data_IF_396048274764
#
_entry.id   IF_396048274764
#
_cell.length_a   1.000
_cell.length_b   1.000
_cell.length_c   1.000
_cell.angle_alpha   90.00
_cell.angle_beta   90.00
_cell.angle_gamma   90.00
#
_symmetry.space_group_name_H-M   'P 1'
#
loop_
_entity.id
_entity.type
_entity.pdbx_description
1 polymer ?
#
# COMPACT_ATOMS: atom_id res chain seq x y z
N UNK A 1 5.89 8.53 -12.34
CA UNK A 1 7.47 8.15 -13.11
C UNK A 1 6.81 6.86 -14.73
N UNK A 2 6.81 7.85 -15.35
CA UNK A 2 6.66 6.92 -16.51
C UNK A 2 7.97 6.24 -17.22
N UNK A 3 8.51 4.73 -16.82
CA UNK A 3 9.42 4.57 -17.65
C UNK A 3 9.54 4.69 -19.04
N UNK A 4 10.43 5.93 -19.40
CA UNK A 4 10.17 5.96 -20.87
C UNK A 4 10.88 4.76 -22.00
N UNK A 5 10.09 3.86 -22.20
CA UNK A 5 10.87 2.88 -23.35
C UNK A 5 10.86 3.24 -24.60
N UNK A 6 12.23 3.94 -24.68
CA UNK A 6 12.95 4.18 -26.52
C UNK A 6 12.52 3.10 -27.47
N UNK A 7 11.11 3.15 -27.76
CA UNK A 7 10.06 1.99 -28.81
C UNK A 7 11.64 2.13 -30.33
N UNK A 8 12.31 3.03 -30.43
CA UNK A 8 13.04 3.58 -31.67
C UNK A 8 13.89 2.84 -31.76
N UNK A 9 14.78 3.21 -30.77
CA UNK A 9 15.89 2.42 -30.61
C UNK A 9 15.58 1.04 -30.43
N UNK A 10 14.82 0.43 -29.09
CA UNK A 10 14.42 -0.95 -29.53
C UNK A 10 14.30 -1.56 -30.63
N UNK A 11 13.41 -0.94 -31.79
CA UNK A 11 12.91 -1.20 -33.08
C UNK A 11 14.51 -1.79 -33.71
N UNK A 12 15.18 -0.35 -33.99
CA UNK A 12 16.49 -0.60 -34.69
C UNK A 12 17.95 -1.69 -33.56
N UNK A 13 17.85 -1.99 -33.08
CA UNK A 13 18.39 -2.62 -32.68
C UNK A 13 17.59 -4.35 -33.10
N UNK A 14 17.04 -4.41 -32.81
CA UNK A 14 16.10 -5.52 -33.35
C UNK A 14 16.26 -5.78 -34.63
N UNK A 15 16.42 -5.11 -35.78
CA UNK A 15 16.49 -4.89 -37.03
C UNK A 15 18.35 -4.81 -37.41
N UNK A 16 18.91 -4.22 -36.54
CA UNK A 16 20.70 -4.71 -36.32
C UNK A 16 20.60 -6.22 -36.40
N UNK A 17 20.13 -7.14 -34.92
CA UNK A 17 20.07 -8.21 -34.98
C UNK A 17 19.56 -9.02 -36.01
N UNK A 18 18.93 -8.69 -36.74
CA UNK A 18 18.08 -9.46 -38.54
C UNK A 18 16.56 -9.51 -38.26
N UNK A 19 16.08 -8.91 -37.37
CA UNK A 19 15.02 -9.23 -37.72
C UNK A 19 13.76 -7.93 -38.55
N UNK A 20 12.86 -8.37 -39.14
CA UNK A 20 12.30 -8.02 -40.56
C UNK A 20 12.04 -6.53 -39.90
N UNK A 21 11.65 -5.20 -40.23
CA UNK A 21 10.93 -4.19 -39.26
C UNK A 21 9.74 -4.12 -39.16
N UNK A 22 8.50 -4.81 -39.98
CA UNK A 22 7.31 -4.85 -39.43
C UNK A 22 7.45 -5.86 -37.99
N UNK A 23 7.95 -6.78 -37.59
CA UNK A 23 8.46 -8.13 -37.34
C UNK A 23 8.73 -7.00 -35.41
N UNK A 24 10.26 -6.18 -35.69
CA UNK A 24 11.19 -5.45 -35.15
C UNK A 24 10.00 -4.68 -34.30
N UNK A 25 8.59 -3.75 -34.80
CA UNK A 25 8.18 -2.92 -34.56
C UNK A 25 6.90 -3.54 -33.91
N UNK A 26 6.16 -4.42 -34.24
CA UNK A 26 5.46 -5.08 -33.52
C UNK A 26 5.63 -5.99 -32.05
N UNK A 27 6.49 -6.46 -31.90
CA UNK A 27 7.35 -6.80 -30.58
C UNK A 27 7.46 -5.73 -29.68
N UNK A 28 8.22 -4.50 -30.33
CA UNK A 28 8.30 -3.10 -29.56
C UNK A 28 7.31 -2.80 -28.93
N UNK A 29 6.23 -2.58 -29.84
CA UNK A 29 5.24 -2.14 -29.60
C UNK A 29 3.99 -3.00 -28.56
N UNK A 30 4.20 -4.01 -28.39
CA UNK A 30 3.55 -5.00 -27.50
C UNK A 30 4.34 -5.22 -26.30
N UNK A 31 5.60 -4.91 -25.80
CA UNK A 31 6.12 -4.27 -25.07
C UNK A 31 6.20 -3.29 -24.43
N UNK A 32 6.03 -2.19 -24.81
CA UNK A 32 5.61 -0.84 -24.83
C UNK A 32 4.44 -0.25 -24.29
N UNK A 33 3.42 -1.23 -24.67
CA UNK A 33 2.02 -1.65 -24.26
C UNK A 33 1.89 -2.54 -22.78
N UNK A 34 2.67 -3.42 -22.86
CA UNK A 34 2.68 -4.34 -21.23
C UNK A 34 3.22 -3.53 -20.37
N UNK A 35 4.92 -3.26 -20.74
CA UNK A 35 5.54 -1.99 -19.62
C UNK A 35 4.54 -0.43 -19.28
N UNK A 36 3.39 -0.03 -19.67
CA UNK A 36 3.31 1.35 -19.95
C UNK A 36 2.16 1.38 -18.92
N UNK A 37 0.82 0.40 -19.03
CA UNK A 37 -0.09 -0.07 -18.11
C UNK A 37 -0.26 -0.80 -17.16
N UNK A 38 1.17 -2.04 -17.09
CA UNK A 38 0.38 -3.20 -16.02
C UNK A 38 1.67 -2.97 -15.32
N UNK A 39 2.76 -2.35 -14.97
CA UNK A 39 3.96 -1.53 -14.31
C UNK A 39 3.76 -0.85 -12.61
N UNK A 40 3.90 -0.76 -11.81
CA UNK A 40 3.79 -0.69 -10.63
C UNK A 40 5.20 -0.07 -10.06
N UNK A 41 4.93 1.16 -10.43
CA UNK A 41 6.43 2.06 -10.08
C UNK A 41 7.07 1.77 -8.54
N UNK A 42 8.21 2.39 -8.44
CA UNK A 42 8.71 2.29 -7.09
C UNK A 42 7.73 3.45 -6.53
N UNK A 43 7.40 4.20 -6.84
CA UNK A 43 6.94 5.56 -5.95
C UNK A 43 5.26 4.76 -5.62
N UNK A 44 4.85 4.36 -6.72
CA UNK A 44 3.09 3.69 -6.48
C UNK A 44 3.58 2.49 -5.05
N UNK A 45 4.59 1.93 -4.99
CA UNK A 45 4.75 1.07 -3.71
C UNK A 45 5.08 2.09 -2.73
N UNK A 46 6.22 2.68 -2.46
CA UNK A 46 5.61 3.87 -1.67
C UNK A 46 4.58 4.32 -0.94
N UNK A 47 3.73 4.79 -2.11
CA UNK A 47 2.72 5.02 -1.75
C UNK A 47 1.27 4.74 -1.46
N UNK A 48 1.85 3.21 -1.72
CA UNK A 48 0.71 2.15 -1.40
C UNK A 48 1.47 1.51 0.28
N UNK A 49 2.53 1.92 0.64
CA UNK A 49 3.20 1.39 1.74
C UNK A 49 2.98 2.53 2.75
N UNK A 50 2.94 3.57 2.71
CA UNK A 50 2.65 4.93 3.31
C UNK A 50 1.31 5.08 4.09
N UNK A 51 0.52 4.44 3.03
CA UNK A 51 -1.21 4.07 3.11
C UNK A 51 -1.52 3.10 4.16
N UNK A 52 -0.88 2.09 3.79
CA UNK A 52 -1.06 1.04 4.81
C UNK A 52 -0.26 1.38 6.25
N UNK A 53 1.16 1.87 6.07
CA UNK A 53 1.45 2.09 7.50
C UNK A 53 -0.06 3.79 8.38
N UNK A 54 -0.15 4.58 7.59
CA UNK A 54 -1.02 5.34 8.09
C UNK A 54 -2.38 4.73 8.56
N UNK A 55 -3.06 3.53 7.72
CA UNK A 55 -4.00 2.52 7.92
C UNK A 55 -3.88 2.08 9.52
N UNK A 56 -3.28 1.60 9.65
CA UNK A 56 -2.26 0.34 10.94
C UNK A 56 -2.10 1.34 12.05
N UNK A 57 -2.00 2.53 12.13
CA UNK A 57 -1.32 3.75 12.76
C UNK A 57 -2.91 3.86 13.50
N UNK A 58 -3.81 4.27 12.53
CA UNK A 58 -4.93 4.91 12.64
C UNK A 58 -5.83 3.60 13.46
N UNK A 59 -5.37 2.48 13.31
CA UNK A 59 -6.22 1.29 13.81
C UNK A 59 -5.74 0.69 15.52
N UNK A 60 -4.12 0.92 15.62
CA UNK A 60 -3.82 0.88 17.08
C UNK A 60 -4.34 2.35 17.85
N UNK A 61 -4.41 3.06 16.90
CA UNK A 61 -4.83 4.81 17.67
C UNK A 61 -6.50 4.32 18.31
N UNK A 62 -7.04 3.45 17.73
CA UNK A 62 -8.24 2.94 17.89
C UNK A 62 -8.13 1.81 19.07
N UNK A 63 -8.09 0.80 18.96
CA UNK A 63 -7.78 0.03 19.67
C UNK A 63 -6.84 0.22 20.97
N UNK A 64 -6.32 1.46 21.17
CA UNK A 64 -5.73 2.05 22.22
C UNK A 64 -6.49 3.09 22.96
N UNK A 65 -7.29 3.45 22.30
CA UNK A 65 -8.45 4.31 22.59
C UNK A 65 -9.40 3.33 23.39
N UNK A 66 -9.77 2.38 22.37
CA UNK A 66 -11.36 1.55 23.17
C UNK A 66 -10.85 0.77 24.39
N UNK A 67 -9.59 0.16 24.60
CA UNK A 67 -8.67 -0.75 25.20
C UNK A 67 -8.99 0.32 26.63
N UNK A 68 -8.61 1.82 26.96
CA UNK A 68 -8.65 2.59 27.84
C UNK A 68 -9.75 3.05 28.11
N UNK A 69 -10.81 3.13 27.48
CA UNK A 69 -12.03 3.63 27.75
C UNK A 69 -12.96 2.16 28.41
N UNK A 70 -12.45 0.73 27.93
CA UNK A 70 -13.11 -0.47 28.54
C UNK A 70 -12.07 -0.50 29.80
N UNK A 71 -10.86 0.12 30.26
CA UNK A 71 -10.15 -0.28 31.47
C UNK A 71 -10.67 0.55 32.55
N UNK A 72 -10.88 2.08 31.87
CA UNK A 72 -11.64 3.07 32.37
C UNK A 72 -12.88 2.84 33.39
N UNK A 73 -13.78 2.25 32.48
CA UNK A 73 -15.18 2.05 32.48
C UNK A 73 -14.95 0.42 33.81
N UNK A 74 -14.28 -0.29 33.54
CA UNK A 74 -14.25 -1.75 34.58
C UNK A 74 -13.47 -1.55 36.07
N UNK A 75 -12.46 -0.08 35.95
CA UNK A 75 -12.10 0.58 37.09
C UNK A 75 -13.62 1.41 37.96
N UNK A 76 -14.14 2.06 37.30
CA UNK A 76 -14.73 2.62 37.60
C UNK A 76 -15.88 1.43 38.29
N UNK A 77 -16.46 0.90 37.85
CA UNK A 77 -17.55 -0.34 38.43
C UNK A 77 -16.73 -0.73 39.54
N UNK A 78 -15.51 -1.32 39.51
CA UNK A 78 -15.12 -1.49 41.14
C UNK A 78 -14.81 -0.88 41.88
N UNK A 79 -14.43 0.40 41.78
CA UNK A 79 -14.28 1.14 42.84
C UNK A 79 -15.96 1.99 43.14
N UNK A 80 -16.75 1.49 42.83
CA UNK A 80 -18.11 1.51 43.13
C UNK A 80 -18.90 0.53 43.72
N UNK A 81 -18.59 -0.50 43.73
CA UNK A 81 -18.81 -1.71 43.71
C UNK A 81 -18.30 -1.66 45.52
N UNK A 82 -17.29 -1.04 45.36
CA UNK A 82 -16.63 -1.49 46.71
C UNK A 82 -16.83 -0.23 47.73
N UNK A 83 -16.75 0.67 47.10
CA UNK A 83 -17.47 1.84 48.07
C UNK A 83 -19.22 1.19 48.74
N UNK A 84 -19.66 0.79 48.05
CA UNK A 84 -21.37 0.18 48.08
C UNK A 84 -20.95 -1.14 49.65
N UNK A 85 -19.88 -1.75 49.58
CA UNK A 85 -19.86 -2.86 50.26
C UNK A 85 -19.40 -1.96 51.77
N UNK A 86 -18.06 -1.21 51.68
CA UNK A 86 -17.52 -0.54 52.45
C UNK A 86 -19.25 0.71 53.65
N UNK A 87 -20.25 0.69 53.15
CA UNK A 87 -20.95 1.79 53.16
C UNK A 87 -22.10 0.74 54.64
N UNK A 88 -22.15 -0.22 53.22
CA UNK A 88 -23.14 -1.38 54.22
C UNK A 88 -21.99 -2.65 55.03
N UNK A 89 -21.60 -2.49 55.33
CA UNK A 89 -21.49 -3.22 56.94
C UNK A 89 -20.87 -2.43 57.73
#
# INVERSE_FOLDING_TARGET
>A
MVVAFDTLAASKQLQEAGLPEPQADAIVTTLSRGFGDNVATKHDLETAVARLEGKINELRGEMNRQTAWTLGTLLGAITVATAIIVAAG
#
